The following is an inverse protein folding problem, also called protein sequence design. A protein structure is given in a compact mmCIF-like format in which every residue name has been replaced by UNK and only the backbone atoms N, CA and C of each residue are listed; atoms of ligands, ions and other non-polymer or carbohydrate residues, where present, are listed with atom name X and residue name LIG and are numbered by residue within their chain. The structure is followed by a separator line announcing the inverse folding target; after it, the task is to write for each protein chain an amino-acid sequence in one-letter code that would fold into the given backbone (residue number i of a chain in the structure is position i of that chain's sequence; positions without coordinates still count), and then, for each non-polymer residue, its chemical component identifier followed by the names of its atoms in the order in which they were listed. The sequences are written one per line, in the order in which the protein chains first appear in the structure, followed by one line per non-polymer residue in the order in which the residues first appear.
data_IF_150981592802
#
_entry.id   IF_150981592802
#
_cell.length_a   1.000
_cell.length_b   1.000
_cell.length_c   1.000
_cell.angle_alpha   90.00
_cell.angle_beta   90.00
_cell.angle_gamma   90.00
#
_symmetry.space_group_name_H-M   'P 1'
#
loop_
_entity.id
_entity.type
_entity.pdbx_description
1 polymer ?
#
# COMPACT_ATOMS: atom_id res chain seq x y z
N UNK A 1 8.23 -4.43 15.57
CA UNK A 1 7.10 -5.52 14.76
C UNK A 1 8.16 -6.78 14.69
N UNK A 2 7.75 -8.05 15.16
CA UNK A 2 8.42 -9.73 15.42
C UNK A 2 9.04 -9.80 13.65
N UNK A 3 10.29 -10.02 13.76
CA UNK A 3 11.21 -10.37 12.42
C UNK A 3 10.44 -11.68 11.62
N UNK A 4 9.46 -12.37 12.52
CA UNK A 4 8.23 -13.47 11.82
C UNK A 4 7.12 -13.20 11.99
N UNK A 5 6.55 -12.11 11.71
CA UNK A 5 5.36 -11.68 11.32
C UNK A 5 5.18 -12.45 10.06
N UNK A 6 4.22 -12.89 9.94
CA UNK A 6 3.71 -13.22 8.54
C UNK A 6 2.45 -12.66 8.23
N UNK A 7 0.90 -11.89 9.10
CA UNK A 7 -0.01 -11.38 8.76
C UNK A 7 0.47 -10.08 10.23
N UNK A 8 -0.07 -8.90 9.73
CA UNK A 8 -0.11 -7.82 10.26
C UNK A 8 -1.31 -6.84 10.14
N UNK A 9 -2.11 -6.63 10.85
CA UNK A 9 -3.42 -6.26 11.45
C UNK A 9 -2.92 -4.52 11.54
N UNK A 10 -3.50 -3.58 10.63
CA UNK A 10 -3.85 -2.07 11.27
C UNK A 10 -4.79 -1.95 10.99
N UNK A 11 -5.09 -0.52 12.42
CA UNK A 11 -6.58 0.44 11.86
C UNK A 11 -6.38 0.50 10.39
N UNK A 12 -4.97 1.33 10.19
CA UNK A 12 -4.72 2.62 8.93
C UNK A 12 -4.68 2.00 7.93
N UNK A 13 -4.81 1.52 6.65
CA UNK A 13 -3.89 1.61 5.24
C UNK A 13 -2.38 1.79 5.04
N UNK A 14 -1.85 1.22 4.24
CA UNK A 14 -0.84 1.92 3.93
C UNK A 14 -1.10 3.38 2.83
N UNK A 15 -0.29 4.19 3.02
CA UNK A 15 -0.73 5.02 2.48
C UNK A 15 -0.30 5.13 0.66
N UNK A 16 -1.83 5.75 -0.02
CA UNK A 16 -0.97 5.46 -1.36
C UNK A 16 -2.46 3.85 -1.72
N UNK A 17 -2.15 3.10 -0.67
CA UNK A 17 -2.76 1.75 -1.33
C UNK A 17 -3.96 1.46 -0.41
N UNK A 18 -5.37 1.43 -1.16
CA UNK A 18 -6.26 0.92 -0.56
C UNK A 18 -6.93 2.18 0.92
N UNK A 19 -6.28 3.35 0.62
CA UNK A 19 -6.63 4.43 1.76
C UNK A 19 -7.58 5.33 1.15
N UNK A 20 -7.89 6.45 1.72
CA UNK A 20 -8.84 7.46 1.59
C UNK A 20 -7.62 9.04 1.91
N UNK A 21 -6.50 8.70 0.93
CA UNK A 21 -5.32 9.41 1.53
C UNK A 21 -5.55 10.19 3.27
N UNK A 22 -5.48 9.04 3.32
CA UNK A 22 -5.34 9.11 5.03
C UNK A 22 -3.08 9.68 5.24
N UNK A 23 -3.29 10.74 6.13
CA UNK A 23 -1.82 10.66 6.65
C UNK A 23 -0.78 9.92 7.19
N UNK A 24 -1.90 8.91 8.09
CA UNK A 24 -1.60 7.94 8.98
C UNK A 24 -0.88 6.46 8.72
N UNK A 25 -0.88 6.75 7.09
CA UNK A 25 -0.43 5.16 6.33
C UNK A 25 0.59 5.33 6.28
N UNK A 26 1.68 6.41 6.11
CA UNK A 26 2.93 6.86 5.49
C UNK A 26 3.98 6.07 6.58
N UNK A 27 3.59 5.78 7.85
CA UNK A 27 4.65 5.13 8.98
C UNK A 27 4.42 3.99 8.71
N UNK A 28 3.40 2.77 8.35
CA UNK A 28 3.64 2.00 8.30
C UNK A 28 4.11 1.31 6.74
N UNK A 29 3.81 2.23 5.72
CA UNK A 29 4.27 2.14 4.61
C UNK A 29 6.01 1.88 4.58
N UNK A 30 6.68 2.92 5.49
CA UNK A 30 8.28 2.90 5.56
C UNK A 30 8.49 2.12 5.95
N UNK A 31 7.60 1.13 7.47
CA UNK A 31 8.25 -0.03 8.18
C UNK A 31 8.25 -1.37 7.04
N UNK A 32 7.43 -1.74 5.98
CA UNK A 32 7.17 -2.23 5.26
C UNK A 32 8.46 -2.80 4.50
N UNK A 33 8.51 -1.31 3.59
CA UNK A 33 10.02 -1.54 3.05
C UNK A 33 11.71 -1.76 3.91
N UNK A 34 11.30 -1.82 5.06
CA UNK A 34 12.38 -2.08 6.29
C UNK A 34 12.81 -3.13 6.26
N UNK A 35 11.11 -4.13 6.47
CA UNK A 35 10.75 -5.46 7.02
C UNK A 35 11.57 -6.47 6.11
N UNK A 36 13.01 -7.82 6.78
CA UNK A 36 13.34 -8.52 5.53
C UNK A 36 12.30 -9.40 5.34
N UNK A 37 11.27 -9.80 6.26
CA UNK A 37 9.88 -10.51 5.50
C UNK A 37 8.80 -9.47 5.00
N UNK A 38 7.88 -9.55 4.08
CA UNK A 38 6.52 -8.64 4.02
C UNK A 38 5.35 -9.65 4.14
N UNK A 39 5.09 -9.26 5.93
CA UNK A 39 3.75 -9.91 6.20
C UNK A 39 2.64 -9.46 5.23
N UNK A 40 1.93 -9.94 5.06
CA UNK A 40 0.10 -9.97 4.78
C UNK A 40 -0.03 -8.49 5.08
N UNK A 41 -0.75 -7.26 4.85
CA UNK A 41 -1.27 -6.41 5.58
C UNK A 41 -2.67 -6.32 5.69
N UNK A 42 -3.39 -6.42 6.58
CA UNK A 42 -4.55 -5.98 6.66
C UNK A 42 -4.65 -4.45 7.40
N UNK A 43 -5.62 -3.71 6.66
CA UNK A 43 -6.15 -2.28 7.67
C UNK A 43 -7.73 -2.60 7.03
N UNK A 44 -7.91 -1.42 7.86
CA UNK A 44 -9.55 -1.09 7.44
C UNK A 44 -9.81 0.33 7.85
N UNK A 45 -10.22 1.12 6.74
CA UNK A 45 -10.68 2.20 7.45
C UNK A 45 -12.38 2.64 6.79
N UNK A 46 -13.56 3.26 6.97
CA UNK A 46 -14.74 3.55 6.56
C UNK A 46 -14.60 3.55 5.23
N UNK A 47 -14.09 3.34 4.35
CA UNK A 47 -14.30 2.51 2.60
C UNK A 47 -12.77 1.96 2.05
N UNK A 48 -12.89 2.21 0.73
CA UNK A 48 -12.15 1.36 -0.39
C UNK A 48 -11.66 -0.14 0.16
N UNK A 49 -12.22 -0.99 0.43
CA UNK A 49 -12.47 -2.54 0.56
C UNK A 49 -12.15 -2.96 -0.88
N UNK A 50 -11.01 -3.16 -0.78
CA UNK A 50 -10.32 -4.18 -2.00
C UNK A 50 -9.04 -5.32 -1.22
N UNK A 51 -8.56 -5.89 -2.29
CA UNK A 51 -7.13 -6.81 -2.37
C UNK A 51 -6.48 -5.90 -3.23
N UNK A 52 -4.94 -5.85 -2.56
CA UNK A 52 -4.00 -5.45 -3.81
C UNK A 52 -2.97 -5.80 -3.29
N UNK A 53 -2.54 -6.43 -4.68
CA UNK A 53 -0.80 -7.31 -4.51
C UNK A 53 0.28 -5.74 -5.18
N UNK A 54 1.17 -6.13 -4.54
CA UNK A 54 2.12 -5.06 -4.35
C UNK A 54 3.66 -5.83 -4.54
N UNK A 55 4.20 -5.27 -5.57
CA UNK A 55 5.38 -5.61 -6.00
C UNK A 55 6.54 -4.75 -5.06
N UNK A 56 7.28 -4.79 -4.29
CA UNK A 56 8.64 -4.02 -3.61
C UNK A 56 9.52 -4.15 -4.40
N UNK A 57 9.56 -3.16 -5.23
CA UNK A 57 10.46 -2.89 -6.46
C UNK A 57 10.95 -1.43 -5.87
N UNK A 58 11.55 -1.18 -6.95
CA UNK A 58 12.22 0.52 -6.89
C UNK A 58 11.34 1.00 -7.24
N UNK A 59 10.34 0.56 -8.56
CA UNK A 59 9.54 1.20 -9.27
C UNK A 59 8.28 1.48 -8.37
N UNK A 60 7.59 0.57 -7.25
CA UNK A 60 6.83 1.12 -6.24
C UNK A 60 7.66 1.88 -5.48
N UNK A 61 8.42 1.99 -4.75
CA UNK A 61 9.40 2.76 -4.07
C UNK A 61 9.06 4.26 -4.53
N UNK A 62 9.36 4.42 -5.94
CA UNK A 62 9.45 5.52 -6.35
C UNK A 62 8.00 6.51 -6.57
N UNK A 63 7.24 5.39 -6.95
CA UNK A 63 5.37 5.78 -6.57
C UNK A 63 5.59 5.87 -5.02
N UNK A 64 5.62 5.38 -4.03
CA UNK A 64 5.65 5.43 -2.50
C UNK A 64 5.92 7.18 -2.09
N UNK A 65 7.10 7.34 -2.55
CA UNK A 65 8.13 8.57 -2.60
C UNK A 65 7.05 9.79 -3.02
N UNK A 66 6.81 9.34 -4.26
CA UNK A 66 6.07 10.39 -4.83
C UNK A 66 4.60 10.22 -4.25
N UNK A 67 3.73 9.82 -3.83
CA UNK A 67 2.82 9.57 -3.36
C UNK A 67 2.48 10.94 -2.14
N UNK A 68 3.65 10.89 -1.25
CA UNK A 68 3.99 12.02 -0.15
C UNK A 68 4.22 13.08 -0.48
N UNK A 69 4.67 13.27 -1.95
CA UNK A 69 5.00 14.66 -2.44
C UNK A 69 3.53 15.55 -2.41
N UNK A 70 3.29 16.93 -1.29
CA UNK A 70 2.19 17.86 -1.97
C UNK A 70 2.50 18.62 -2.85
N UNK A 71 3.75 19.16 -3.38
CA UNK A 71 3.68 19.85 -4.67
C UNK A 71 3.84 19.80 -5.63
N UNK A 72 2.97 20.07 -6.56
CA UNK A 72 2.49 19.91 -8.01
C UNK A 72 3.66 19.73 -9.14
N UNK A 73 4.82 20.33 -8.83
CA UNK A 73 5.72 20.41 -9.49
C UNK A 73 6.78 19.06 -9.46
N UNK A 74 7.02 19.21 -8.02
CA UNK A 74 7.98 17.95 -7.52
C UNK A 74 6.68 16.62 -7.72
N UNK A 75 5.67 16.96 -7.85
CA UNK A 75 4.94 15.40 -8.51
C UNK A 75 5.31 15.40 -10.37
N UNK A 76 5.31 16.03 -10.94
CA UNK A 76 5.88 15.85 -12.35
C UNK A 76 7.19 15.44 -12.42
N UNK A 77 8.07 16.29 -11.67
CA UNK A 77 9.46 15.68 -11.73
C UNK A 77 9.26 13.69 -11.26
N UNK A 78 8.95 13.86 -10.58
CA UNK A 78 8.71 12.42 -9.22
C UNK A 78 8.16 11.48 -10.24
N UNK A 79 6.81 12.13 -10.68
CA UNK A 79 6.51 10.89 -12.32
C UNK A 79 7.25 10.29 -13.36
N UNK A 80 7.95 11.41 -13.98
CA UNK A 80 8.97 11.18 -14.73
C UNK A 80 10.54 10.17 -13.98
N UNK A 81 10.52 10.58 -12.65
CA UNK A 81 11.27 9.43 -12.21
C UNK A 81 11.08 8.21 -12.06
N UNK A 82 9.90 7.96 -11.59
CA UNK A 82 8.62 6.60 -11.53
C UNK A 82 8.94 5.85 -13.19
N UNK A 83 8.38 6.47 -14.07
CA UNK A 83 8.29 5.99 -15.35
C UNK A 83 9.93 5.84 -15.93
N UNK A 84 10.87 6.40 -15.19
CA UNK A 84 12.55 6.07 -16.34
C UNK A 84 12.80 5.01 -15.30
N UNK A 85 12.66 4.99 -13.74
CA UNK A 85 12.89 3.57 -13.11
C UNK A 85 12.05 2.55 -13.71
N UNK A 86 10.65 2.50 -13.85
CA UNK A 86 9.74 1.25 -14.80
C UNK A 86 10.30 0.81 -15.61
N UNK A 87 11.37 1.31 -16.42
CA UNK A 87 11.87 1.70 -17.99
C UNK A 87 13.05 0.63 -17.57
N UNK A 88 14.37 1.48 -16.39
CA UNK A 88 15.63 0.74 -16.42
C UNK A 88 15.60 -0.08 -14.86
N UNK A 89 14.97 0.19 -14.47
CA UNK A 89 15.25 -1.41 -13.14
C UNK A 89 14.85 -2.43 -13.65
N UNK A 90 16.11 -3.50 -13.93
CA UNK A 90 15.57 -4.19 -14.28
C UNK A 90 14.55 -5.39 -13.12
N UNK A 91 13.56 -6.07 -13.65
CA UNK A 91 12.63 -6.46 -12.95
C UNK A 91 13.37 -8.10 -11.71
N UNK A 92 14.40 -7.73 -11.29
CA UNK A 92 15.17 -8.91 -10.78
C UNK A 92 13.79 -9.09 -9.31
N UNK A 93 13.85 -10.03 -8.65
CA UNK A 93 13.24 -10.98 -8.00
C UNK A 93 13.03 -9.81 -6.74
N UNK A 94 11.60 -9.00 -6.84
CA UNK A 94 11.02 -8.00 -5.43
C UNK A 94 9.94 -9.16 -4.99
N UNK A 95 10.05 -9.19 -3.56
CA UNK A 95 9.14 -9.49 -3.22
C UNK A 95 7.33 -9.05 -3.25
N UNK A 96 6.81 -10.01 -3.74
CA UNK A 96 5.32 -9.74 -3.48
C UNK A 96 4.95 -9.47 -2.34
N UNK A 97 3.88 -8.69 -2.03
CA UNK A 97 3.22 -8.36 -0.57
C UNK A 97 1.49 -8.43 -1.09
N UNK A 98 0.48 -8.71 0.03
CA UNK A 98 -0.80 -8.73 0.05
C UNK A 98 -1.08 -7.45 0.95
N UNK A 99 -1.99 -6.70 0.17
CA UNK A 99 -2.81 -5.54 0.93
C UNK A 99 -3.82 -6.02 0.90
N UNK A 100 -4.56 -5.62 1.97
CA UNK A 100 -6.37 -5.89 2.12
C UNK A 100 -6.71 -5.01 3.17
N UNK A 101 -7.94 -4.44 2.73
CA UNK A 101 -8.50 -3.52 3.21
C UNK A 101 -10.15 -3.85 3.10
N UNK A 102 -10.29 -4.46 4.46
CA UNK A 102 -11.42 -5.16 5.00
C UNK A 102 -12.75 -4.38 5.44
N UNK A 103 -12.86 -3.38 4.68
CA UNK A 103 -13.84 -2.08 5.48
C UNK A 103 -14.88 -3.10 5.25
N UNK A 104 -15.66 -2.93 5.61
CA UNK A 104 -17.34 -3.78 5.70
C UNK A 104 -18.39 -2.49 5.17
N UNK A 105 -18.15 -1.67 5.53
CA UNK A 105 -19.12 0.09 5.41
C UNK A 105 -18.23 0.34 4.22
N UNK A 106 -19.17 1.49 3.44
CA UNK A 106 -18.51 2.17 2.71
C UNK A 106 -19.92 3.27 2.31
N UNK A 107 -19.50 4.25 1.84
CA UNK A 107 -20.00 5.64 1.54
C UNK A 107 -20.52 6.72 2.42
N UNK A 108 -20.80 7.53 1.76
CA UNK A 108 -21.82 8.83 2.77
C UNK A 108 -22.42 8.64 4.09
N UNK A 109 -22.88 7.35 4.55
CA UNK A 109 -24.01 6.71 5.24
C UNK A 109 -23.54 5.10 5.82
N UNK A 110 -22.07 4.89 5.80
CA UNK A 110 -21.96 3.81 6.18
C UNK A 110 -22.43 2.27 5.99
N UNK A 111 -22.65 2.36 4.60
CA UNK A 111 -24.07 1.61 4.26
C UNK A 111 -23.11 -0.14 4.01
N UNK A 112 -23.46 -0.73 4.68
CA UNK A 112 -22.67 -2.40 5.13
C UNK A 112 -23.35 -3.27 3.55
N UNK A 113 -21.99 -2.82 2.10
CA UNK A 113 -22.04 -3.38 0.86
C UNK A 113 -20.66 -4.88 0.61
N UNK A 114 -20.02 -4.76 1.56
CA UNK A 114 -19.05 -5.65 1.27
C UNK A 114 -18.75 -6.86 1.43
N UNK A 115 -18.44 -7.62 1.07
CA UNK A 115 -18.40 -9.30 1.30
C UNK A 115 -17.12 -9.37 2.10
N UNK A 116 -17.28 -10.90 2.88
CA UNK A 116 -16.09 -11.23 3.62
C UNK A 116 -15.00 -11.99 2.29
N UNK A 117 -13.86 -11.19 2.62
CA UNK A 117 -12.18 -11.44 1.62
C UNK A 117 -11.93 -12.67 2.36
N UNK A 118 -11.66 -13.69 0.89
CA UNK A 118 -11.37 -14.89 1.69
C UNK A 118 -10.01 -14.98 0.81
N UNK A 119 -8.54 -15.23 1.01
CA UNK A 119 -7.72 -15.45 0.34
C UNK A 119 -6.63 -16.72 0.87
N UNK A 120 -6.42 -17.76 -0.01
CA UNK A 120 -5.84 -18.74 0.26
C UNK A 120 -4.05 -18.48 0.31
N UNK A 121 -3.41 -18.14 1.58
CA UNK A 121 -2.34 -17.87 1.99
C UNK A 121 -1.18 -18.81 2.12
#
# INVERSE_FOLDING_TARGET
MPANTDILITHVPTKGHLDLDSSDGEFLMNKLWRLQRKPILHGHIHAAYDVEQVRLDRALRAFDDMAICNEKLMQLLCLFHVCLCWMVVPKRTARSTWLVNAAIVGGFRDDERSKPISMAI
#
